data_IF_812848143160
#
_entry.id   IF_812848143160
#
_cell.length_a   1.000
_cell.length_b   1.000
_cell.length_c   1.000
_cell.angle_alpha   90.00
_cell.angle_beta   90.00
_cell.angle_gamma   90.00
#
_symmetry.space_group_name_H-M   'P 1'
#
loop_
_entity.id
_entity.type
_entity.pdbx_description
1 polymer ?
#
# COMPACT_ATOMS: atom_id res chain seq x y z
N UNK A 1 53.36 1.92 31.18
CA UNK A 1 52.59 1.15 31.39
C UNK A 1 50.97 1.47 31.70
N UNK A 2 51.15 2.84 32.38
CA UNK A 2 49.36 3.18 32.84
C UNK A 2 48.73 4.09 32.03
N UNK A 3 49.15 4.66 31.51
CA UNK A 3 48.44 4.90 29.98
C UNK A 3 47.82 4.08 29.19
N UNK A 4 48.80 3.15 28.98
CA UNK A 4 47.51 1.94 28.33
C UNK A 4 46.49 1.19 29.18
N UNK A 5 46.93 0.96 30.50
CA UNK A 5 45.79 0.27 31.41
C UNK A 5 44.55 1.48 31.46
N UNK A 6 44.90 2.79 31.44
CA UNK A 6 43.77 3.78 31.84
C UNK A 6 42.63 3.52 30.87
N UNK A 7 43.65 3.86 29.49
CA UNK A 7 43.03 3.12 28.25
C UNK A 7 41.87 2.54 27.91
N UNK A 8 42.69 1.58 28.24
CA UNK A 8 42.03 0.20 28.29
C UNK A 8 40.34 0.51 29.22
N UNK A 9 41.03 0.42 30.53
CA UNK A 9 39.85 0.64 31.14
C UNK A 9 38.68 1.22 30.79
N UNK A 10 39.04 2.95 30.14
CA UNK A 10 37.77 3.76 29.67
C UNK A 10 37.55 3.00 28.00
N UNK A 11 38.17 2.23 27.59
CA UNK A 11 37.41 1.69 26.61
C UNK A 11 36.35 0.03 27.33
N UNK A 12 36.68 -0.35 28.40
CA UNK A 12 35.44 -1.15 28.44
C UNK A 12 34.46 -0.53 29.12
N UNK A 13 34.53 0.35 29.77
CA UNK A 13 33.61 1.33 30.42
C UNK A 13 32.78 2.28 29.52
N UNK A 14 33.15 2.89 28.55
CA UNK A 14 32.45 3.52 27.57
C UNK A 14 31.31 3.06 27.17
N UNK A 15 31.26 1.61 26.60
CA UNK A 15 29.74 1.57 26.19
C UNK A 15 28.69 1.12 27.24
N UNK A 16 29.15 1.22 28.41
CA UNK A 16 27.94 1.26 29.97
C UNK A 16 27.57 2.71 29.93
N UNK A 17 28.44 3.52 29.89
CA UNK A 17 28.15 5.06 30.12
C UNK A 17 27.78 5.66 28.94
N UNK A 18 27.47 5.15 27.47
CA UNK A 18 27.01 5.36 26.12
C UNK A 18 25.85 5.10 26.35
N UNK A 19 25.41 3.94 26.68
CA UNK A 19 24.03 3.03 27.38
C UNK A 19 23.21 3.89 28.18
N UNK A 20 24.19 4.42 29.13
CA UNK A 20 23.28 4.74 30.16
C UNK A 20 22.75 6.56 29.97
N UNK A 21 24.02 6.99 29.12
CA UNK A 21 23.41 8.12 28.12
C UNK A 21 22.29 8.47 27.65
N UNK A 22 22.25 7.37 26.72
CA UNK A 22 21.02 6.84 25.73
C UNK A 22 19.85 6.85 26.82
N UNK A 23 19.87 6.23 27.81
CA UNK A 23 18.77 5.63 28.71
C UNK A 23 18.03 6.77 29.73
N UNK A 24 19.25 7.29 29.84
CA UNK A 24 18.96 9.47 30.26
C UNK A 24 18.28 9.93 29.37
N UNK A 25 19.06 10.47 28.03
CA UNK A 25 18.44 10.83 27.29
C UNK A 25 17.02 11.11 26.51
N UNK A 26 16.52 9.21 26.56
CA UNK A 26 15.62 9.04 26.26
C UNK A 26 14.30 8.68 27.68
N UNK A 27 15.02 9.46 28.34
CA UNK A 27 13.83 9.55 29.91
C UNK A 27 14.01 11.21 29.92
N UNK A 28 14.83 11.42 29.81
CA UNK A 28 14.55 13.52 29.89
C UNK A 28 14.11 14.45 28.70
N UNK A 29 14.32 14.15 28.12
CA UNK A 29 14.50 14.56 26.61
C UNK A 29 12.42 13.93 26.49
N UNK A 30 11.92 14.99 26.73
CA UNK A 30 10.70 15.14 26.33
C UNK A 30 10.54 15.82 25.14
N UNK A 31 11.05 14.12 23.45
CA UNK A 31 10.89 15.15 22.71
C UNK A 31 9.50 15.83 22.70
N UNK A 32 9.66 17.40 22.19
CA UNK A 32 8.16 18.10 21.88
C UNK A 32 8.15 17.87 20.60
N UNK A 33 8.10 16.83 19.92
CA UNK A 33 7.06 16.10 18.78
C UNK A 33 5.56 16.57 18.76
N UNK A 34 5.71 17.70 19.03
CA UNK A 34 4.36 17.84 18.19
C UNK A 34 4.12 17.57 17.19
N UNK A 35 3.37 16.77 17.37
CA UNK A 35 2.58 15.91 16.19
C UNK A 35 1.65 17.03 14.98
N UNK A 36 2.26 17.65 13.98
CA UNK A 36 1.58 17.94 13.50
C UNK A 36 0.08 17.49 12.83
N UNK A 37 -0.96 18.27 13.93
CA UNK A 37 -2.49 18.01 13.55
C UNK A 37 -2.94 16.39 13.46
N UNK A 38 -2.05 15.48 13.77
CA UNK A 38 -2.32 13.73 13.91
C UNK A 38 -3.68 13.31 14.16
N UNK A 39 -4.57 14.37 14.99
CA UNK A 39 -5.70 13.70 15.50
C UNK A 39 -6.75 12.91 14.67
N UNK A 40 -6.73 12.99 13.39
CA UNK A 40 -7.57 12.19 12.12
C UNK A 40 -6.60 10.99 11.70
N UNK A 41 -5.23 10.73 11.98
CA UNK A 41 -4.56 9.96 11.19
C UNK A 41 -4.71 8.71 12.48
N UNK A 42 -4.14 8.72 13.86
CA UNK A 42 -4.24 8.20 14.44
C UNK A 42 -5.53 7.38 15.27
N UNK A 43 -6.58 8.30 14.89
CA UNK A 43 -7.86 7.82 14.82
C UNK A 43 -7.89 6.89 14.05
N UNK A 44 -7.93 6.83 12.79
CA UNK A 44 -8.63 5.97 11.65
C UNK A 44 -7.18 4.49 12.17
N UNK A 45 -5.83 4.92 12.39
CA UNK A 45 -5.00 3.48 12.58
C UNK A 45 -5.45 3.09 13.61
N UNK A 46 -5.88 3.30 14.68
CA UNK A 46 -6.71 2.98 15.94
C UNK A 46 -8.02 2.09 15.28
N UNK A 47 -8.75 2.70 14.44
CA UNK A 47 -9.97 1.67 13.72
C UNK A 47 -9.65 0.27 13.21
N UNK A 48 -8.30 0.67 13.12
CA UNK A 48 -7.49 -1.31 12.21
C UNK A 48 -7.36 -2.42 13.37
N UNK A 49 -7.29 -1.83 14.51
CA UNK A 49 -6.14 -2.47 16.09
C UNK A 49 -7.00 -3.40 15.87
N UNK A 50 -8.43 -3.59 16.12
CA UNK A 50 -9.11 -4.90 16.38
C UNK A 50 -9.16 -5.48 15.26
N UNK A 51 -8.88 -5.65 14.12
CA UNK A 51 -8.89 -5.97 12.34
C UNK A 51 -7.53 -6.94 12.38
N UNK A 52 -6.25 -5.92 12.71
CA UNK A 52 -5.66 -6.66 12.47
C UNK A 52 -5.02 -7.47 13.93
N UNK A 53 -5.28 -7.51 14.99
CA UNK A 53 -5.67 -8.59 16.14
C UNK A 53 -6.28 -9.93 15.89
N UNK A 54 -7.42 -9.55 15.09
CA UNK A 54 -8.36 -10.55 14.64
C UNK A 54 -7.30 -11.81 13.60
N UNK A 55 -7.30 -10.86 12.75
CA UNK A 55 -6.32 -11.00 11.15
C UNK A 55 -5.00 -12.10 11.61
N UNK A 56 -4.44 -11.43 12.34
CA UNK A 56 -2.62 -12.06 12.20
C UNK A 56 -2.48 -13.40 12.85
N UNK A 57 -3.79 -14.09 13.79
CA UNK A 57 -3.40 -15.22 14.24
C UNK A 57 -3.57 -16.45 13.02
N UNK A 58 -4.86 -15.99 12.22
CA UNK A 58 -5.28 -16.74 10.87
C UNK A 58 -4.34 -17.14 9.65
N UNK A 59 -3.72 -16.19 9.98
CA UNK A 59 -3.08 -15.48 8.15
C UNK A 59 -1.69 -15.97 8.67
N UNK A 60 -0.98 -16.09 9.72
CA UNK A 60 0.60 -16.64 9.65
C UNK A 60 0.84 -18.01 9.82
N UNK A 61 2.12 -18.25 8.50
CA UNK A 61 2.29 -19.39 7.81
C UNK A 61 2.45 -20.60 8.53
N UNK A 62 2.55 -20.40 9.73
CA UNK A 62 2.72 -21.59 11.00
C UNK A 62 1.22 -21.90 11.62
N UNK A 63 0.21 -21.44 10.93
CA UNK A 63 -0.83 -21.85 11.44
C UNK A 63 -2.02 -22.71 10.75
N UNK A 64 -2.82 -23.36 12.11
CA UNK A 64 -3.73 -24.18 11.01
C UNK A 64 -4.61 -23.48 10.95
N UNK A 65 -4.94 -23.98 8.85
CA UNK A 65 -5.67 -23.78 8.06
C UNK A 65 -7.03 -23.96 8.87
N UNK A 66 -7.52 -22.36 8.96
CA UNK A 66 -9.04 -22.22 9.53
C UNK A 66 -9.80 -21.42 8.12
N UNK A 67 -10.03 -22.08 6.60
CA UNK A 67 -10.57 -21.85 5.75
C UNK A 67 -11.78 -20.67 6.09
N UNK A 68 -12.91 -21.36 6.80
CA UNK A 68 -14.45 -20.37 7.16
C UNK A 68 -13.99 -19.27 8.04
N UNK A 69 -12.89 -19.64 8.84
CA UNK A 69 -12.09 -17.97 9.85
C UNK A 69 -11.94 -16.88 8.92
N UNK A 70 -11.28 -17.49 8.15
CA UNK A 70 -10.12 -16.39 6.80
C UNK A 70 -11.46 -15.91 6.09
N UNK A 71 -12.45 -16.40 5.89
CA UNK A 71 -13.42 -15.72 5.06
C UNK A 71 -14.38 -14.72 5.91
N UNK A 72 -14.68 -15.27 7.31
CA UNK A 72 -15.16 -14.18 8.01
C UNK A 72 -14.37 -13.19 7.99
N UNK A 73 -13.67 -12.99 8.47
CA UNK A 73 -12.74 -12.01 8.86
C UNK A 73 -12.10 -11.28 7.64
N UNK A 74 -12.35 -11.54 6.18
CA UNK A 74 -12.60 -11.46 5.06
C UNK A 74 -13.50 -9.89 4.76
N UNK A 75 -14.90 -10.47 5.19
CA UNK A 75 -16.03 -10.24 5.50
C UNK A 75 -16.42 -8.78 6.62
N UNK A 76 -15.50 -8.84 7.68
CA UNK A 76 -15.21 -8.10 8.41
C UNK A 76 -14.85 -6.97 7.54
N UNK A 77 -13.02 -7.14 7.13
CA UNK A 77 -12.75 -5.96 6.43
C UNK A 77 -13.40 -5.38 5.25
N UNK A 78 -14.30 -6.16 4.51
CA UNK A 78 -14.92 -5.53 3.17
C UNK A 78 -16.07 -4.74 3.82
N UNK A 79 -16.74 -5.03 5.05
CA UNK A 79 -18.23 -4.48 6.21
C UNK A 79 -17.88 -3.14 6.34
N UNK A 80 -16.33 -3.64 7.44
CA UNK A 80 -16.14 -1.70 8.14
C UNK A 80 -15.59 -0.79 7.20
N UNK A 81 -15.09 -1.46 5.51
CA UNK A 81 -14.94 -0.96 4.65
C UNK A 81 -15.90 0.12 4.28
N UNK A 82 -16.86 -0.31 3.78
CA UNK A 82 -17.99 -0.24 3.00
C UNK A 82 -19.15 0.45 4.04
N UNK A 83 -19.28 0.16 5.56
CA UNK A 83 -19.41 1.31 6.48
C UNK A 83 -18.74 2.68 6.72
N UNK A 84 -17.60 2.72 6.20
CA UNK A 84 -16.55 3.77 6.86
C UNK A 84 -16.35 3.76 7.94
N UNK A 85 -16.26 2.69 8.20
CA UNK A 85 -15.33 2.47 10.24
C UNK A 85 -14.07 2.54 9.82
N UNK A 86 -13.67 1.74 8.71
CA UNK A 86 -11.73 1.60 8.14
C UNK A 86 -11.91 2.42 6.82
N UNK A 87 -10.86 3.18 6.81
CA UNK A 87 -10.68 4.38 5.65
C UNK A 87 -9.42 4.39 5.09
N UNK A 88 -8.86 4.68 4.23
CA UNK A 88 -7.35 4.62 3.70
C UNK A 88 -6.97 5.30 4.50
N UNK A 89 -5.29 4.61 5.10
CA UNK A 89 -4.07 5.33 5.22
C UNK A 89 -3.46 6.34 4.72
N UNK A 90 -4.25 7.49 4.57
CA UNK A 90 -3.26 8.40 3.79
C UNK A 90 -1.76 9.16 4.56
N UNK A 91 -1.12 9.28 3.88
CA UNK A 91 0.04 9.83 4.20
C UNK A 91 0.33 11.12 4.58
N UNK A 92 0.75 11.76 5.92
CA UNK A 92 0.34 12.71 6.79
C UNK A 92 2.17 13.49 6.45
N UNK A 93 3.20 12.91 6.68
CA UNK A 93 4.23 13.44 6.12
C UNK A 93 5.04 12.49 5.12
N UNK A 94 6.63 13.09 4.66
CA UNK A 94 7.05 12.59 3.67
C UNK A 94 7.49 11.08 3.88
N UNK A 95 8.24 10.91 5.83
CA UNK A 95 8.81 9.20 5.86
C UNK A 95 7.13 8.60 5.54
N UNK A 96 5.82 9.15 5.73
CA UNK A 96 4.78 8.19 5.51
C UNK A 96 4.70 7.35 4.33
N UNK A 97 5.30 8.09 3.22
CA UNK A 97 5.52 7.87 1.96
C UNK A 97 6.14 6.19 1.76
N UNK A 98 6.75 5.55 2.60
CA UNK A 98 7.40 4.55 2.87
C UNK A 98 6.49 3.73 3.97
N UNK A 99 6.28 2.10 3.67
CA UNK A 99 5.63 1.58 4.63
C UNK A 99 6.45 0.69 5.67
N UNK A 100 6.36 1.79 6.65
CA UNK A 100 6.88 1.43 8.11
C UNK A 100 5.86 1.77 9.57
N UNK A 101 6.08 1.27 10.28
CA UNK A 101 5.38 0.87 11.36
C UNK A 101 4.47 0.32 11.71
N UNK A 102 2.98 1.50 11.44
CA UNK A 102 2.19 0.48 12.15
C UNK A 102 1.29 0.39 10.77
N UNK A 103 1.28 1.56 10.14
CA UNK A 103 0.60 0.97 8.54
C UNK A 103 0.76 0.36 7.67
N UNK A 104 2.06 -0.06 7.69
CA UNK A 104 2.78 -1.35 7.56
C UNK A 104 2.27 -2.72 7.78
N UNK A 105 2.26 -2.57 9.18
CA UNK A 105 1.55 -3.78 9.60
C UNK A 105 -0.09 -3.96 9.64
N UNK A 106 -0.39 -2.84 9.13
CA UNK A 106 -1.94 -3.10 8.67
C UNK A 106 -1.95 -3.47 7.15
N UNK A 107 -1.20 -3.18 6.31
CA UNK A 107 -1.06 -3.52 5.30
C UNK A 107 -0.61 -4.99 4.96
N UNK A 108 0.17 -5.51 5.99
CA UNK A 108 0.89 -7.11 5.46
C UNK A 108 -0.28 -7.78 6.40
N UNK A 109 -0.78 -7.44 7.14
CA UNK A 109 -2.16 -8.27 7.80
C UNK A 109 -3.04 -8.81 6.45
N UNK A 110 -3.51 -7.59 6.50
CA UNK A 110 -4.56 -7.81 4.80
C UNK A 110 -3.91 -8.49 3.64
N UNK A 111 -2.28 -7.61 3.39
CA UNK A 111 -1.91 -8.85 2.44
C UNK A 111 -1.91 -10.38 2.33
N UNK A 112 -1.44 -10.62 3.83
CA UNK A 112 -1.59 -11.71 4.59
C UNK A 112 -2.99 -12.48 4.33
N UNK A 113 -3.80 -12.12 4.32
CA UNK A 113 -5.17 -12.99 4.40
C UNK A 113 -5.19 -13.05 2.81
N UNK A 114 -5.34 -12.26 2.80
CA UNK A 114 -5.49 -12.19 0.72
C UNK A 114 -4.64 -13.57 0.54
N UNK A 115 -3.38 -13.48 0.64
CA UNK A 115 -2.89 -14.73 0.38
C UNK A 115 -2.97 -15.50 0.71
N UNK A 116 -3.70 -16.06 1.98
CA UNK A 116 -4.32 -17.03 2.35
C UNK A 116 -5.50 -17.64 1.27
N UNK A 117 -6.51 -16.73 1.09
CA UNK A 117 -7.81 -16.73 0.22
C UNK A 117 -6.69 -17.25 -1.21
N UNK A 118 -6.05 -17.04 -1.70
CA UNK A 118 -6.09 -17.18 -2.70
C UNK A 118 -5.36 -18.97 -2.77
N UNK A 119 -4.50 -18.98 -1.54
CA UNK A 119 -4.29 -20.26 -2.02
C UNK A 119 -5.22 -21.64 -1.48
N UNK A 120 -6.35 -21.17 -0.95
CA UNK A 120 -7.80 -21.88 -0.63
C UNK A 120 -8.04 -21.86 -2.21
N UNK A 121 -8.55 -20.63 -3.02
CA UNK A 121 -8.97 -20.51 -4.36
C UNK A 121 -7.96 -21.61 -5.10
N UNK A 122 -6.70 -21.77 -5.27
CA UNK A 122 -6.46 -22.86 -5.64
C UNK A 122 -6.08 -23.90 -5.62
N UNK A 123 -6.05 -24.16 -4.09
CA UNK A 123 -6.70 -25.74 -4.38
C UNK A 123 -8.60 -26.03 -4.26
N UNK A 124 -9.21 -24.80 -4.30
CA UNK A 124 -10.40 -25.15 -4.95
C UNK A 124 -10.80 -25.26 -6.30
N UNK A 125 -10.06 -24.79 -7.27
CA UNK A 125 -10.06 -24.84 -8.65
C UNK A 125 -9.12 -26.30 -8.89
N UNK A 126 -8.11 -26.83 -8.62
CA UNK A 126 -7.59 -28.25 -8.63
C UNK A 126 -8.42 -29.23 -8.02
N UNK A 127 -9.50 -29.29 -7.09
CA UNK A 127 -10.61 -30.12 -6.65
C UNK A 127 -11.27 -29.43 -7.98
N UNK A 128 -11.78 -28.93 -8.65
CA UNK A 128 -13.17 -28.27 -9.43
C UNK A 128 -14.34 -27.36 -8.96
N UNK A 129 -13.76 -27.34 -7.57
CA UNK A 129 -14.98 -26.17 -6.79
C UNK A 129 -15.00 -24.94 -7.41
N UNK A 130 -15.28 -25.04 -8.16
CA UNK A 130 -15.15 -23.25 -8.95
C UNK A 130 -15.70 -21.93 -8.63
N UNK A 131 -16.78 -22.62 -7.76
CA UNK A 131 -17.33 -22.03 -7.08
C UNK A 131 -16.84 -21.19 -5.96
N UNK A 132 -16.56 -22.69 -5.19
CA UNK A 132 -15.79 -21.69 -3.91
C UNK A 132 -14.24 -21.01 -4.23
N UNK A 133 -14.02 -21.41 -5.64
CA UNK A 133 -12.29 -20.64 -5.45
C UNK A 133 -13.12 -18.83 -6.39
N UNK A 134 -14.13 -18.88 -6.66
CA UNK A 134 -14.53 -18.09 -7.37
C UNK A 134 -14.96 -16.66 -6.24
N UNK A 135 -15.62 -17.43 -4.81
CA UNK A 135 -16.07 -16.85 -3.56
C UNK A 135 -14.34 -16.20 -3.01
N UNK A 136 -13.34 -17.24 -3.13
CA UNK A 136 -12.45 -16.53 -2.42
C UNK A 136 -11.87 -15.88 -3.46
N UNK A 137 -11.59 -15.64 -4.30
CA UNK A 137 -10.98 -14.66 -5.23
C UNK A 137 -11.81 -13.48 -4.91
N UNK A 138 -12.77 -13.25 -5.19
CA UNK A 138 -13.58 -12.37 -4.73
C UNK A 138 -13.53 -11.10 -3.22
N UNK A 139 -13.44 -12.49 -2.40
CA UNK A 139 -13.43 -11.92 -1.16
C UNK A 139 -11.74 -10.96 -0.90
N UNK A 140 -10.95 -11.81 -1.64
CA UNK A 140 -9.53 -11.27 -1.29
C UNK A 140 -9.59 -10.24 -3.00
N UNK A 141 -10.31 -10.35 -3.64
CA UNK A 141 -10.53 -8.59 -4.64
C UNK A 141 -11.10 -7.33 -3.81
N UNK A 142 -12.04 -7.65 -2.89
CA UNK A 142 -12.26 -6.56 -2.48
C UNK A 142 -12.21 -5.95 -0.97
N UNK A 143 -11.67 -6.67 -0.39
CA UNK A 143 -11.04 -6.55 0.82
C UNK A 143 -9.40 -5.63 0.21
N UNK A 144 -9.11 -5.93 -0.87
CA UNK A 144 -7.54 -4.87 -0.78
C UNK A 144 -8.43 -3.51 -1.23
N UNK A 145 -9.39 -3.28 -1.61
CA UNK A 145 -10.19 -1.68 -1.62
C UNK A 145 -9.87 -1.25 -0.32
N UNK A 146 -10.24 -1.94 0.78
CA UNK A 146 -10.25 -1.31 1.63
C UNK A 146 -8.70 -0.16 2.53
N UNK A 147 -7.65 -0.49 1.52
CA UNK A 147 -6.42 -0.07 1.81
C UNK A 147 -5.55 0.69 0.58
N UNK A 148 -6.63 0.10 -0.92
CA UNK A 148 -5.70 0.27 -1.93
C UNK A 148 -5.11 1.43 -2.64
N UNK A 149 -6.08 2.62 -1.77
CA UNK A 149 -6.01 4.62 -1.67
C UNK A 149 -5.78 5.05 -0.30
N UNK A 150 -4.76 4.10 -0.20
CA UNK A 150 -3.76 5.03 1.47
C UNK A 150 -2.47 5.17 0.46
N UNK A 151 -1.60 5.11 -0.10
CA UNK A 151 -0.56 5.69 -0.71
C UNK A 151 -0.28 5.19 -1.94
N UNK A 152 0.37 6.20 -2.81
CA UNK A 152 1.08 4.95 -4.19
C UNK A 152 2.19 3.95 -4.14
N UNK A 153 2.08 3.60 -2.40
CA UNK A 153 2.98 2.45 -2.38
C UNK A 153 1.99 1.01 -2.16
N UNK A 154 0.79 1.41 -1.65
CA UNK A 154 -0.35 0.77 -1.53
C UNK A 154 -1.19 0.61 -2.76
N UNK A 155 -1.12 1.26 -3.37
CA UNK A 155 -1.74 1.48 -4.79
C UNK A 155 -1.05 0.15 -5.43
N UNK A 156 0.61 0.70 -5.86
CA UNK A 156 1.05 -0.22 -6.29
C UNK A 156 0.92 -1.55 -5.80
N UNK A 157 1.47 -1.91 -4.79
CA UNK A 157 1.32 -3.17 -4.19
C UNK A 157 -0.31 -4.33 -4.18
N UNK A 158 -1.28 -3.08 -3.83
CA UNK A 158 -2.24 -3.98 -4.18
C UNK A 158 -3.00 -3.83 -5.30
N UNK A 159 -2.55 -3.34 -6.11
CA UNK A 159 -3.13 -3.58 -7.46
C UNK A 159 -2.27 -4.47 -8.02
N UNK A 160 -0.92 -4.93 -8.18
CA UNK A 160 -0.21 -6.09 -8.73
C UNK A 160 -1.02 -7.58 -7.99
N UNK A 161 -1.33 -7.29 -6.89
CA UNK A 161 -1.83 -8.70 -6.08
C UNK A 161 -3.18 -9.05 -6.46
N UNK A 162 -4.06 -8.17 -6.57
CA UNK A 162 -5.71 -7.75 -7.05
C UNK A 162 -5.13 -7.88 -9.09
N UNK A 163 -4.40 -7.67 -9.51
CA UNK A 163 -4.29 -8.44 -11.15
C UNK A 163 -3.91 -10.07 -10.97
N UNK A 164 -2.86 -10.80 -9.92
CA UNK A 164 -2.70 -11.84 -10.06
C UNK A 164 -4.08 -12.49 -9.54
N UNK A 165 -5.37 -12.00 -8.32
CA UNK A 165 -6.63 -12.41 -8.55
C UNK A 165 -7.86 -12.29 -9.69
N UNK A 166 -7.63 -10.98 -10.06
CA UNK A 166 -8.32 -10.71 -11.46
C UNK A 166 -7.91 -12.06 -12.78
N UNK A 167 -6.95 -12.55 -12.84
CA UNK A 167 -6.43 -13.52 -14.02
C UNK A 167 -6.86 -14.76 -13.23
N UNK A 168 -7.11 -15.55 -12.49
CA UNK A 168 -7.56 -16.33 -11.36
C UNK A 168 -9.00 -16.33 -11.96
N UNK A 169 -9.63 -15.39 -11.52
CA UNK A 169 -11.42 -14.56 -11.66
C UNK A 169 -11.82 -15.50 -13.22
N UNK A 170 -10.86 -14.90 -14.11
CA UNK A 170 -10.88 -14.92 -15.53
C UNK A 170 -10.89 -16.39 -16.20
N UNK A 171 -9.84 -17.09 -15.62
CA UNK A 171 -10.17 -18.50 -15.38
C UNK A 171 -11.49 -19.36 -15.07
N UNK A 172 -11.48 -19.11 -13.90
CA UNK A 172 -12.79 -19.88 -12.95
C UNK A 172 -14.24 -19.11 -13.73
N UNK A 173 -14.11 -17.80 -13.93
CA UNK A 173 -16.08 -17.31 -14.65
C UNK A 173 -16.31 -18.34 -15.67
N UNK A 174 -15.61 -18.56 -17.14
CA UNK A 174 -16.52 -19.65 -17.51
C UNK A 174 -16.98 -20.86 -17.38
N UNK A 175 -16.65 -21.09 -15.91
CA UNK A 175 -16.75 -22.28 -15.24
C UNK A 175 -18.30 -22.44 -14.38
N UNK A 176 -18.33 -21.67 -14.11
CA UNK A 176 -19.34 -20.74 -13.02
C UNK A 176 -21.07 -20.77 -13.66
N UNK A 177 -21.52 -21.13 -12.84
CA UNK A 177 -23.37 -21.05 -13.04
C UNK A 177 -23.88 -19.63 -13.09
N UNK A 178 -24.82 -19.64 -13.61
CA UNK A 178 -25.99 -17.79 -14.20
C UNK A 178 -25.66 -17.32 -12.42
N UNK A 179 -26.15 -18.14 -11.84
CA UNK A 179 -26.36 -17.16 -10.04
C UNK A 179 -25.07 -16.93 -9.94
N UNK A 180 -23.90 -17.71 -9.94
CA UNK A 180 -22.55 -17.51 -9.33
C UNK A 180 -21.67 -16.65 -10.31
N UNK A 181 -21.94 -15.92 -11.68
CA UNK A 181 -21.68 -15.57 -12.76
C UNK A 181 -22.09 -13.88 -12.27
N UNK A 182 -23.45 -13.88 -12.26
CA UNK A 182 -23.80 -12.89 -11.68
C UNK A 182 -23.48 -12.33 -10.60
N UNK A 183 -23.16 -12.96 -9.37
CA UNK A 183 -22.64 -12.51 -8.22
C UNK A 183 -21.57 -12.02 -7.98
N UNK A 184 -20.18 -12.46 -8.89
CA UNK A 184 -18.90 -12.61 -9.38
C UNK A 184 -18.91 -10.78 -10.36
N UNK A 185 -20.14 -11.14 -11.40
CA UNK A 185 -20.27 -9.39 -11.73
C UNK A 185 -20.72 -8.53 -10.91
N UNK A 186 -21.11 -8.69 -10.11
CA UNK A 186 -21.50 -7.39 -9.43
C UNK A 186 -20.78 -7.41 -8.57
N UNK A 187 -20.22 -8.33 -7.84
CA UNK A 187 -18.70 -7.71 -7.15
C UNK A 187 -17.60 -6.90 -7.85
N UNK A 188 -17.50 -7.38 -9.30
CA UNK A 188 -16.46 -6.51 -9.91
C UNK A 188 -17.23 -5.23 -10.67
N UNK A 189 -18.45 -5.01 -10.90
CA UNK A 189 -18.85 -3.88 -10.87
C UNK A 189 -18.92 -2.40 -10.07
N UNK A 190 -19.13 -3.36 -8.63
CA UNK A 190 -18.60 -2.66 -7.26
C UNK A 190 -17.13 -1.82 -7.31
N UNK A 191 -16.13 -2.61 -7.38
CA UNK A 191 -14.76 -2.56 -7.94
C UNK A 191 -14.40 -1.50 -8.97
N UNK A 192 -15.04 -1.48 -9.98
CA UNK A 192 -15.06 0.31 -10.96
C UNK A 192 -14.78 1.29 -10.46
N UNK A 193 -13.88 1.45 -9.95
CA UNK A 193 -13.16 2.82 -10.23
C UNK A 193 -14.11 3.79 -9.28
N UNK A 194 -13.96 4.05 -7.67
CA UNK A 194 -13.97 5.49 -7.04
C UNK A 194 -12.58 6.51 -7.86
N UNK A 195 -12.27 7.48 -8.87
CA UNK A 195 -11.93 8.24 -9.20
C UNK A 195 -11.51 9.27 -8.10
N UNK A 196 -12.58 9.68 -7.49
CA UNK A 196 -12.22 10.12 -6.18
C UNK A 196 -11.28 9.74 -4.93
N UNK A 197 -11.32 8.72 -4.79
CA UNK A 197 -9.94 8.03 -4.11
C UNK A 197 -8.56 8.10 -4.83
N UNK A 198 -8.51 8.16 -6.06
CA UNK A 198 -7.13 7.91 -6.77
C UNK A 198 -6.84 9.53 -6.53
N UNK A 199 -7.69 10.96 -7.17
CA UNK A 199 -7.67 11.98 -7.13
C UNK A 199 -7.15 12.62 -5.86
N UNK A 200 -7.72 11.99 -4.50
CA UNK A 200 -7.31 12.32 -3.08
C UNK A 200 -5.61 12.20 -2.65
N UNK A 201 -5.22 10.93 -2.98
CA UNK A 201 -4.12 10.47 -2.66
C UNK A 201 -3.22 11.51 -3.99
N UNK A 202 -2.93 11.53 -5.29
CA UNK A 202 -2.38 12.16 -6.19
C UNK A 202 -2.47 13.37 -5.60
N UNK A 203 -3.17 15.03 -4.95
CA UNK A 203 -3.16 15.95 -4.35
C UNK A 203 -2.28 15.63 -2.86
N UNK A 204 -2.56 14.78 -1.75
CA UNK A 204 -2.27 14.46 -0.84
C UNK A 204 -0.71 14.60 -1.21
N UNK A 205 -0.56 13.65 -1.91
CA UNK A 205 1.13 13.61 -2.12
C UNK A 205 1.72 14.68 -3.15
N UNK A 206 1.20 15.18 -3.64
CA UNK A 206 1.73 16.51 -4.73
C UNK A 206 2.02 17.68 -3.05
N UNK A 207 1.05 18.03 -2.12
CA UNK A 207 1.38 18.41 -1.31
C UNK A 207 2.20 18.16 0.01
N UNK A 208 2.65 16.94 0.27
CA UNK A 208 3.60 16.74 0.81
C UNK A 208 5.31 16.90 -0.09
N UNK A 209 5.26 16.21 -1.03
CA UNK A 209 5.95 16.69 -1.99
C UNK A 209 6.74 18.22 -1.96
N UNK A 210 5.68 19.16 -2.31
CA UNK A 210 6.15 20.44 -2.66
C UNK A 210 6.56 20.97 -1.14
N UNK A 211 5.66 20.61 -0.47
CA UNK A 211 6.15 20.88 0.82
C UNK A 211 7.71 20.83 1.53
N UNK A 212 8.04 19.64 1.45
CA UNK A 212 9.20 19.07 1.44
C UNK A 212 10.20 19.52 0.55
N UNK A 213 9.93 19.58 -0.82
CA UNK A 213 10.72 20.79 -1.46
C UNK A 213 10.70 22.29 -0.97
N UNK A 214 9.58 22.66 -0.40
CA UNK A 214 10.38 24.14 0.41
C UNK A 214 10.72 24.25 1.42
N UNK A 215 10.95 23.23 2.36
CA UNK A 215 11.81 23.30 3.34
C UNK A 215 13.21 23.12 2.83
N UNK A 216 14.06 22.48 2.01
CA UNK A 216 15.36 22.09 1.46
C UNK A 216 15.19 23.56 0.25
N UNK A 217 16.51 24.43 0.78
CA UNK A 217 16.54 25.77 0.42
C UNK A 217 16.92 25.96 -0.96
N UNK A 218 17.15 24.85 -1.85
CA UNK A 218 17.37 25.53 -3.44
C UNK A 218 16.26 25.10 -4.53
N UNK A 219 15.49 26.05 -4.28
CA UNK A 219 13.74 25.74 -4.33
C UNK A 219 13.23 26.13 -6.22
N UNK A 220 14.69 26.94 -6.72
CA UNK A 220 13.90 26.95 -7.92
C UNK A 220 14.43 25.97 -8.90
N UNK A 221 14.87 25.14 -8.64
CA UNK A 221 15.39 24.04 -9.91
C UNK A 221 14.15 22.48 -9.10
N UNK A 222 13.89 22.71 -7.71
CA UNK A 222 13.31 21.02 -7.40
C UNK A 222 11.82 21.59 -7.87
N UNK A 223 11.41 23.11 -7.63
CA UNK A 223 10.11 23.64 -7.71
C UNK A 223 9.88 23.30 -9.64
N UNK A 224 10.57 23.58 -10.70
CA UNK A 224 10.31 23.53 -11.91
C UNK A 224 10.25 22.13 -12.19
N UNK A 225 10.92 21.26 -11.86
CA UNK A 225 11.05 19.86 -11.82
C UNK A 225 10.04 19.30 -11.25
N UNK A 226 9.67 19.15 -10.07
CA UNK A 226 8.29 19.04 -9.14
C UNK A 226 6.69 19.38 -10.41
N UNK A 227 7.17 20.48 -10.79
CA UNK A 227 5.93 21.08 -11.94
C UNK A 227 6.13 20.10 -13.21
N UNK A 228 6.81 19.53 -13.53
CA UNK A 228 7.25 19.01 -15.02
C UNK A 228 6.81 17.24 -14.95
N UNK A 229 6.77 16.33 -13.34
CA UNK A 229 6.41 15.81 -12.71
C UNK A 229 4.93 15.39 -12.18
N UNK A 230 4.30 16.01 -11.52
CA UNK A 230 2.99 16.21 -11.67
C UNK A 230 2.04 16.58 -12.30
N UNK A 231 1.14 15.43 -12.74
CA UNK A 231 0.69 15.82 -13.94
C UNK A 231 -0.85 17.14 -13.50
N UNK A 232 -0.50 18.32 -14.54
CA UNK A 232 -1.29 19.58 -13.82
C UNK A 232 -2.57 19.24 -14.96
N UNK A 233 -2.90 18.08 -15.81
CA UNK A 233 -4.29 18.36 -16.81
C UNK A 233 -4.80 16.32 -15.98
N UNK A 234 -6.12 16.77 -15.99
CA UNK A 234 -6.76 14.91 -15.56
C UNK A 234 -5.93 14.10 -16.97
N UNK A 235 -5.47 13.37 -16.60
CA UNK A 235 -4.63 12.18 -17.13
C UNK A 235 -5.24 11.06 -18.30
N UNK A 236 -6.17 11.51 -18.41
CA UNK A 236 -7.06 10.50 -19.12
C UNK A 236 -6.41 10.67 -20.81
N UNK A 237 -5.78 11.61 -21.19
CA UNK A 237 -5.28 12.44 -22.59
C UNK A 237 -3.71 12.39 -23.10
N UNK A 238 -2.94 11.77 -22.78
CA UNK A 238 -1.75 11.11 -23.00
C UNK A 238 -1.46 10.07 -23.38
N UNK A 239 -1.32 9.17 -24.77
CA UNK A 239 -0.55 8.67 -25.32
C UNK A 239 1.18 9.11 -25.47
N UNK A 240 2.19 8.59 -25.18
CA UNK A 240 3.59 9.03 -25.46
C UNK A 240 4.47 10.20 -24.37
N UNK A 241 4.90 9.33 -23.24
CA UNK A 241 6.27 10.48 -23.24
C UNK A 241 7.52 8.98 -23.28
N UNK A 242 7.85 8.53 -24.32
CA UNK A 242 8.68 7.75 -25.20
C UNK A 242 9.91 8.79 -25.93
N UNK A 243 10.33 10.06 -25.28
CA UNK A 243 11.37 10.42 -25.76
C UNK A 243 11.58 11.66 -25.20
N UNK A 244 12.39 11.65 -24.08
CA UNK A 244 13.02 12.66 -23.54
C UNK A 244 13.99 12.17 -22.16
N UNK A 245 15.15 11.56 -21.94
CA UNK A 245 16.20 12.49 -22.11
C UNK A 245 17.71 11.16 -22.99
N UNK A 246 17.84 11.58 -24.29
CA UNK A 246 19.11 10.83 -24.70
C UNK A 246 20.26 11.91 -24.34
N UNK A 247 21.03 12.18 -24.20
CA UNK A 247 22.35 12.93 -24.05
C UNK A 247 21.78 13.95 -22.88
N UNK A 248 22.44 14.00 -21.72
CA UNK A 248 23.80 15.01 -21.52
C UNK A 248 24.40 14.38 -19.82
N UNK A 249 25.58 14.36 -20.01
CA UNK A 249 26.55 14.56 -19.02
C UNK A 249 26.53 14.23 -17.42
N UNK A 250 27.04 13.54 -16.72
CA UNK A 250 27.41 13.37 -15.45
C UNK A 250 27.28 14.31 -14.47
N UNK A 251 25.94 14.53 -14.07
CA UNK A 251 25.39 15.00 -12.86
C UNK A 251 25.60 14.11 -11.69
N UNK A 252 26.19 14.31 -10.91
CA UNK A 252 26.03 14.06 -8.98
C UNK A 252 24.16 14.37 -8.73
N UNK A 253 23.75 13.50 -9.37
CA UNK A 253 22.24 14.00 -8.15
C UNK A 253 22.60 13.98 -6.59
N UNK A 254 21.50 14.76 -6.29
CA UNK A 254 21.27 14.95 -4.96
C UNK A 254 20.57 13.68 -4.40
N UNK A 255 20.80 13.11 -3.46
CA UNK A 255 19.77 11.78 -2.65
C UNK A 255 18.58 12.12 -3.17
N UNK A 256 18.02 13.39 -2.23
CA UNK A 256 17.00 13.99 -2.92
C UNK A 256 16.14 13.79 -4.31
N UNK A 257 17.00 14.35 -5.16
CA UNK A 257 16.52 14.24 -6.76
C UNK A 257 16.29 13.07 -7.22
N UNK A 258 17.16 12.02 -6.84
CA UNK A 258 16.79 10.46 -7.10
C UNK A 258 15.95 9.90 -6.18
N UNK A 259 15.48 10.51 -5.01
CA UNK A 259 14.51 10.26 -4.64
C UNK A 259 12.83 10.78 -4.98
N UNK A 260 12.59 11.96 -5.47
CA UNK A 260 12.01 12.50 -6.19
C UNK A 260 11.50 11.96 -7.84
N UNK A 261 12.48 11.64 -8.77
CA UNK A 261 12.16 10.53 -9.62
C UNK A 261 12.17 9.40 -9.57
N UNK A 262 12.71 8.67 -8.53
CA UNK A 262 11.63 7.18 -8.39
C UNK A 262 10.45 7.20 -8.39
N UNK A 263 10.18 8.10 -7.00
CA UNK A 263 8.37 8.55 -6.65
C UNK A 263 8.07 8.30 -8.19
N UNK A 264 8.02 9.41 -9.26
CA UNK A 264 7.58 9.41 -9.82
C UNK A 264 7.16 8.19 -11.35
N UNK A 265 8.32 7.73 -11.24
CA UNK A 265 8.60 6.23 -12.01
C UNK A 265 7.43 5.35 -10.79
N UNK A 266 7.54 4.97 -10.37
CA UNK A 266 6.74 3.68 -8.92
C UNK A 266 5.23 4.65 -9.31
N UNK A 267 4.97 6.29 -9.00
CA UNK A 267 3.28 6.64 -9.39
C UNK A 267 2.82 6.34 -10.63
N UNK A 268 3.55 6.11 -11.64
CA UNK A 268 3.23 5.82 -13.11
C UNK A 268 3.37 4.66 -13.15
N UNK A 269 3.82 3.59 -12.58
CA UNK A 269 3.63 2.20 -12.74
C UNK A 269 2.60 1.94 -11.79
N UNK A 270 2.30 1.98 -10.31
CA UNK A 270 1.12 1.75 -9.97
C UNK A 270 -0.22 2.49 -10.81
N UNK A 271 -0.59 3.69 -11.49
CA UNK A 271 -1.32 4.20 -12.68
C UNK A 271 -1.49 3.21 -13.82
N UNK A 272 -0.21 2.69 -14.46
CA UNK A 272 -0.54 1.56 -15.25
C UNK A 272 -1.39 0.28 -14.97
N UNK A 273 -0.42 -0.56 -13.29
CA UNK A 273 -1.13 -1.44 -12.90
C UNK A 273 -2.93 -1.25 -12.25
N UNK A 274 -3.37 -0.18 -11.60
CA UNK A 274 -4.62 -0.40 -11.61
C UNK A 274 -5.38 0.31 -13.04
N UNK A 275 -5.21 1.17 -13.90
CA UNK A 275 -5.50 0.44 -15.62
C UNK A 275 -5.40 -0.68 -16.02
N UNK A 276 -4.46 -1.24 -16.15
CA UNK A 276 -4.96 -2.74 -16.14
C UNK A 276 -6.05 -3.84 -15.70
N UNK A 277 -5.89 -3.30 -14.42
CA UNK A 277 -7.15 -4.35 -13.45
C UNK A 277 -8.00 -3.93 -13.87
N UNK A 278 -8.55 -2.19 -14.03
CA UNK A 278 -9.62 -2.09 -14.77
C UNK A 278 -10.52 -2.42 -16.07
N UNK A 279 -9.27 -2.74 -16.95
CA UNK A 279 -9.40 -2.90 -18.24
C UNK A 279 -9.81 -4.60 -18.11
N UNK A 280 -9.10 -5.08 -17.11
CA UNK A 280 -9.41 -6.67 -17.15
C UNK A 280 -11.03 -6.95 -15.94
N UNK A 281 -11.40 -5.81 -15.46
CA UNK A 281 -12.39 -6.47 -14.83
C UNK A 281 -13.57 -6.20 -16.13
N UNK A 282 -13.10 -5.12 -16.82
CA UNK A 282 -14.32 -4.78 -17.84
C UNK A 282 -14.48 -5.72 -18.77
N UNK A 283 -13.04 -7.00 -19.04
CA UNK A 283 -13.07 -7.76 -19.80
C UNK A 283 -13.98 -8.87 -19.55
N UNK A 284 -13.84 -9.07 -17.91
CA UNK A 284 -14.32 -10.39 -17.17
C UNK A 284 -16.35 -10.11 -17.44
N UNK A 285 -16.57 -8.60 -17.34
CA UNK A 285 -18.17 -8.71 -17.73
C UNK A 285 -18.36 -8.56 -18.68
N UNK A 286 -17.59 -8.80 -19.64
CA UNK A 286 -18.05 -8.60 -21.16
C UNK A 286 -18.09 -10.18 -21.27
N UNK A 287 -17.57 -11.11 -20.57
CA UNK A 287 -17.90 -12.41 -20.87
C UNK A 287 -19.25 -13.19 -20.22
N UNK A 288 -19.94 -12.08 -19.13
CA UNK A 288 -21.31 -12.58 -18.66
C UNK A 288 -21.86 -12.42 -19.64
N UNK A 289 -21.98 -11.39 -20.63
CA UNK A 289 -22.84 -11.11 -21.81
C UNK A 289 -23.27 -11.68 -23.41
N UNK A 290 -22.28 -12.94 -22.93
CA UNK A 290 -22.62 -14.09 -24.24
C UNK A 290 -23.69 -14.96 -23.48
#
# INVERSE_FOLDING_TARGET
>A
MRARKLLYTAMAIAPAFLMAGIGVHARTFEDTFEWPNAKGDHSRVNAYVGLVRETLPYVSINQLDDEPQVREIAKTWISDSQAGMIKPLVPVGADELYFFGQKGRILDANLMMVRKLQIYADSHIEKGNFREAAIDLVLGSDSLQALKYSSFVSLMRLSLVQSSLLRRIECVYPKLGSKDRAHVGACMERMKVDKRAFDLIAVRTQQILSAEIARHKDTDRAFRQASTTVPQNSFYEQPALAKARSGEVGQSYDDAEFAIINESIEASQCLMADKRNRLKIAEILSLGSK
#
